data_IF_668106682051
#
_entry.id   IF_668106682051
#
_cell.length_a   1.000
_cell.length_b   1.000
_cell.length_c   1.000
_cell.angle_alpha   90.00
_cell.angle_beta   90.00
_cell.angle_gamma   90.00
#
_symmetry.space_group_name_H-M   'P 1'
#
loop_
_entity.id
_entity.type
_entity.pdbx_description
1 polymer ?
#
# COMPACT_ATOMS: atom_id res chain seq x y z
N UNK A 1 -13.63 13.07 -11.01
CA UNK A 1 -13.24 12.53 -9.05
C UNK A 1 -12.38 12.50 -8.18
N UNK A 2 -12.17 10.77 -8.90
CA UNK A 2 -10.69 10.06 -8.43
C UNK A 2 -9.38 11.32 -7.92
N UNK A 3 -9.01 11.43 -9.43
CA UNK A 3 -7.37 12.65 -9.93
C UNK A 3 -7.84 13.58 -9.28
N UNK A 4 -8.76 14.37 -9.09
CA UNK A 4 -9.40 15.31 -7.75
C UNK A 4 -8.92 15.25 -6.54
N UNK A 5 -9.05 13.86 -6.04
CA UNK A 5 -8.64 13.35 -4.49
C UNK A 5 -7.22 13.57 -4.66
N UNK A 6 -6.25 12.95 -5.65
CA UNK A 6 -5.82 12.45 -5.62
C UNK A 6 -4.53 13.36 -5.51
N UNK A 7 -5.13 14.93 -6.41
CA UNK A 7 -3.99 15.89 -6.37
C UNK A 7 -4.41 16.66 -5.05
N UNK A 8 -5.56 16.61 -4.60
CA UNK A 8 -6.03 17.05 -2.85
C UNK A 8 -4.72 16.59 -2.12
N UNK A 9 -5.23 15.25 -2.12
CA UNK A 9 -4.19 15.00 -1.69
C UNK A 9 -2.40 14.43 -1.46
N UNK A 10 -2.02 14.76 -2.42
CA UNK A 10 -0.83 15.16 -2.73
C UNK A 10 -0.21 16.41 -2.26
N UNK A 11 -1.17 17.22 -2.37
CA UNK A 11 -0.58 18.79 -1.67
C UNK A 11 -0.44 18.79 -0.32
N UNK A 12 -0.86 17.79 0.68
CA UNK A 12 -0.75 17.71 2.05
C UNK A 12 0.85 17.05 2.29
N UNK A 13 1.62 16.59 1.56
CA UNK A 13 2.88 16.16 1.41
C UNK A 13 3.95 17.20 0.94
N UNK A 14 4.95 17.64 1.42
CA UNK A 14 5.91 18.49 0.80
C UNK A 14 6.75 17.70 -0.52
N UNK A 15 6.88 18.57 -1.06
CA UNK A 15 8.19 18.30 -2.27
C UNK A 15 7.07 17.19 -3.05
N UNK A 16 5.87 16.83 -3.12
CA UNK A 16 5.22 15.42 -3.04
C UNK A 16 4.86 16.19 -4.53
N UNK A 17 4.95 14.87 -6.08
CA UNK A 17 4.80 15.18 -7.26
C UNK A 17 4.11 14.52 -7.43
N UNK A 18 2.92 15.16 -8.24
CA UNK A 18 1.35 14.12 -8.81
C UNK A 18 1.64 14.29 -10.31
N UNK A 19 1.79 13.60 -11.31
CA UNK A 19 1.32 13.22 -12.41
C UNK A 19 0.71 11.95 -12.75
N UNK A 20 0.13 11.82 -14.38
CA UNK A 20 -0.81 11.24 -14.80
C UNK A 20 -0.52 10.32 -16.38
N UNK A 21 -0.76 9.33 -16.08
CA UNK A 21 -0.42 8.41 -17.71
C UNK A 21 -2.04 7.65 -18.29
N UNK A 22 -2.32 8.18 -19.88
CA UNK A 22 -3.49 7.21 -20.19
C UNK A 22 -2.93 6.69 -21.07
N UNK A 23 -3.12 5.06 -20.92
CA UNK A 23 -2.92 4.64 -21.94
C UNK A 23 -4.69 3.35 -22.91
N UNK A 24 -4.52 3.44 -23.92
CA UNK A 24 -5.53 2.22 -24.56
C UNK A 24 -5.26 1.02 -24.95
N UNK A 25 -5.57 -0.03 -24.18
CA UNK A 25 -5.41 -1.53 -24.75
C UNK A 25 -6.23 -2.33 -25.33
N UNK A 26 -5.98 -2.79 -26.14
CA UNK A 26 -7.03 -4.10 -27.15
C UNK A 26 -7.80 -4.72 -26.24
N UNK A 27 -8.94 -4.50 -25.90
CA UNK A 27 -9.33 -6.17 -25.56
C UNK A 27 -9.90 -7.17 -26.33
N UNK A 28 -10.49 -8.39 -25.34
CA UNK A 28 -10.76 -9.65 -25.84
C UNK A 28 -12.17 -9.23 -26.94
N UNK A 29 -12.53 -8.60 -27.17
CA UNK A 29 -13.61 -8.50 -28.48
C UNK A 29 -13.81 -7.58 -29.01
N UNK A 30 -12.45 -6.85 -29.43
CA UNK A 30 -12.29 -5.55 -30.44
C UNK A 30 -12.59 -4.43 -29.71
N UNK A 31 -12.95 -4.70 -28.36
CA UNK A 31 -13.04 -3.04 -27.63
C UNK A 31 -11.72 -2.33 -27.40
N UNK A 32 -11.85 -1.49 -27.10
CA UNK A 32 -10.73 -0.73 -26.45
C UNK A 32 -11.18 -0.19 -25.19
N UNK A 33 -9.84 -0.61 -23.80
CA UNK A 33 -10.11 -0.73 -22.46
C UNK A 33 -9.23 0.77 -22.20
N UNK A 34 -9.97 1.40 -21.99
CA UNK A 34 -9.11 2.79 -21.29
C UNK A 34 -8.71 2.36 -19.91
N UNK A 35 -7.28 3.03 -19.76
CA UNK A 35 -6.41 2.85 -18.64
C UNK A 35 -5.62 4.19 -18.39
N UNK A 36 -6.39 4.28 -16.91
CA UNK A 36 -6.09 5.57 -16.57
C UNK A 36 -4.57 5.27 -15.12
N UNK A 37 -3.22 5.62 -15.52
CA UNK A 37 -2.62 5.33 -14.53
C UNK A 37 -1.89 6.90 -13.59
N UNK A 38 -2.26 6.90 -12.56
CA UNK A 38 -2.02 8.46 -11.21
C UNK A 38 -0.92 7.71 -10.82
N UNK A 39 0.05 8.62 -10.38
CA UNK A 39 1.70 8.32 -9.97
C UNK A 39 1.63 9.70 -8.71
N UNK A 40 2.36 9.08 -7.75
CA UNK A 40 3.07 10.17 -6.49
C UNK A 40 4.10 9.45 -6.25
N UNK A 41 5.03 10.79 -6.21
CA UNK A 41 6.15 10.65 -5.82
C UNK A 41 6.22 11.39 -4.32
N UNK A 42 6.22 10.79 -3.08
CA UNK A 42 6.62 11.25 -1.79
C UNK A 42 8.22 11.05 -1.27
N UNK A 43 8.76 12.46 -1.40
CA UNK A 43 10.55 12.23 -0.81
C UNK A 43 10.28 12.27 0.55
N UNK A 44 10.94 11.41 1.08
CA UNK A 44 10.85 11.32 2.79
C UNK A 44 11.89 10.24 3.15
N UNK A 45 13.01 11.48 4.23
CA UNK A 45 14.21 10.71 4.91
C UNK A 45 15.17 9.85 4.11
N UNK A 46 15.75 10.47 2.83
CA UNK A 46 16.22 10.12 1.60
C UNK A 46 15.91 8.81 0.57
N UNK A 47 14.23 8.46 1.00
CA UNK A 47 13.40 7.68 0.15
C UNK A 47 12.68 8.40 -0.69
N UNK A 48 12.48 7.33 -1.24
CA UNK A 48 10.87 7.68 -2.26
C UNK A 48 10.26 6.59 -1.85
N UNK A 49 9.00 7.31 -1.80
CA UNK A 49 7.62 6.79 -1.40
C UNK A 49 7.05 6.88 -2.84
N UNK A 50 6.87 5.99 -3.63
CA UNK A 50 5.98 6.02 -4.99
C UNK A 50 5.05 4.92 -4.84
N UNK A 51 3.37 5.70 -5.87
CA UNK A 51 2.68 5.55 -5.24
C UNK A 51 2.02 5.34 -6.94
N UNK A 52 1.11 4.34 -7.14
CA UNK A 52 0.91 4.24 -8.47
C UNK A 52 -0.70 3.71 -8.42
N UNK A 53 -1.65 4.29 -8.92
CA UNK A 53 -3.25 3.82 -8.83
C UNK A 53 -3.66 3.63 -10.53
N UNK A 54 -3.70 2.41 -10.75
CA UNK A 54 -4.38 1.87 -11.87
C UNK A 54 -5.59 1.83 -12.40
N UNK A 55 -6.97 2.71 -12.57
CA UNK A 55 -8.15 2.34 -12.97
C UNK A 55 -8.07 2.04 -14.39
N UNK A 56 -9.28 1.19 -14.74
CA UNK A 56 -9.77 0.96 -15.78
C UNK A 56 -9.85 -0.97 -16.18
N UNK A 57 -8.80 -1.30 -15.76
CA UNK A 57 -8.18 -2.73 -16.05
C UNK A 57 -8.58 -3.79 -14.59
N UNK A 58 -7.72 -3.48 -13.78
CA UNK A 58 -7.82 -4.06 -11.97
C UNK A 58 -8.34 -3.10 -10.95
N UNK A 59 -8.21 -2.01 -11.13
CA UNK A 59 -8.57 -1.14 -10.31
C UNK A 59 -7.60 -1.04 -8.93
N UNK A 60 -6.48 -1.36 -8.91
CA UNK A 60 -5.12 -1.53 -8.25
C UNK A 60 -4.76 -0.25 -8.30
N UNK A 61 -3.92 -0.44 -6.25
CA UNK A 61 -3.29 0.58 -5.94
C UNK A 61 -2.39 -0.13 -5.66
N UNK A 62 -0.49 0.11 -5.62
CA UNK A 62 0.78 0.15 -5.54
C UNK A 62 1.47 0.94 -4.59
N UNK A 63 2.19 0.58 -3.95
CA UNK A 63 3.21 1.17 -3.26
C UNK A 63 4.45 0.74 -3.24
N UNK A 64 5.25 1.66 -3.60
CA UNK A 64 7.23 0.90 -3.43
C UNK A 64 7.51 1.95 -2.75
N UNK A 65 8.32 1.31 -1.75
CA UNK A 65 10.21 2.08 -0.98
C UNK A 65 11.14 1.01 -1.50
N UNK A 66 12.15 1.68 -1.75
CA UNK A 66 13.38 0.93 -1.76
C UNK A 66 14.49 1.93 -0.78
N UNK A 67 14.43 0.75 -0.02
CA UNK A 67 15.44 1.50 1.15
C UNK A 67 17.26 0.78 0.46
N UNK A 68 17.92 1.77 0.68
CA UNK A 68 19.39 1.40 0.48
C UNK A 68 19.93 0.50 1.82
N UNK A 69 21.01 -0.44 1.33
CA UNK A 69 21.32 -1.25 2.68
C UNK A 69 20.24 -2.36 2.78
N UNK A 70 20.54 -3.11 3.29
CA UNK A 70 19.91 -4.41 3.95
C UNK A 70 19.72 -3.89 5.52
N UNK A 71 18.12 -2.58 6.20
CA UNK A 71 18.25 -2.23 7.53
C UNK A 71 17.10 -3.17 7.85
N UNK A 72 16.35 -3.55 7.36
CA UNK A 72 15.01 -4.38 8.22
C UNK A 72 14.98 -6.12 8.09
N UNK A 73 14.10 -6.35 8.81
CA UNK A 73 13.81 -7.60 8.73
C UNK A 73 13.27 -8.22 7.26
N UNK A 74 13.26 -9.31 6.94
CA UNK A 74 11.95 -9.50 5.95
C UNK A 74 10.61 -9.90 6.56
N UNK A 75 9.97 -9.38 5.59
CA UNK A 75 8.59 -9.55 6.29
C UNK A 75 7.22 -9.59 4.76
N UNK A 76 6.14 -9.85 6.03
CA UNK A 76 5.02 -9.68 4.89
C UNK A 76 3.93 -9.38 5.93
N UNK A 77 2.94 -8.88 5.41
CA UNK A 77 1.56 -8.74 5.80
C UNK A 77 0.40 -9.08 5.09
N UNK A 78 -0.96 -9.79 5.15
CA UNK A 78 -1.44 -10.19 4.53
C UNK A 78 -2.86 -10.41 5.27
N UNK A 79 -3.91 -10.26 4.92
CA UNK A 79 -5.70 -10.31 5.41
C UNK A 79 -5.55 -11.90 6.05
N UNK A 80 -5.98 -12.37 6.72
CA UNK A 80 -6.32 -13.67 7.81
C UNK A 80 -7.32 -14.02 6.72
N UNK A 81 -7.35 -14.99 6.54
CA UNK A 81 -8.52 -15.85 5.69
C UNK A 81 -10.05 -15.28 6.39
N UNK A 82 -10.97 -15.29 5.86
CA UNK A 82 -12.16 -15.13 6.49
C UNK A 82 -12.61 -15.68 7.24
N UNK A 83 -12.90 -17.33 6.74
CA UNK A 83 -13.71 -18.64 7.43
C UNK A 83 -12.20 -19.27 8.43
N UNK A 84 -11.16 -19.07 8.71
CA UNK A 84 -9.72 -18.85 9.78
C UNK A 84 -10.51 -17.75 10.72
N UNK A 85 -11.01 -17.01 10.43
CA UNK A 85 -11.09 -15.54 11.08
C UNK A 85 -12.86 -16.08 12.01
N UNK A 86 -13.91 -16.54 11.25
CA UNK A 86 -14.65 -17.04 11.67
C UNK A 86 -14.70 -18.17 13.14
N UNK A 87 -13.93 -18.50 12.94
CA UNK A 87 -13.65 -19.91 14.04
C UNK A 87 -12.88 -19.56 15.14
N UNK A 88 -11.74 -18.45 15.12
CA UNK A 88 -10.55 -18.22 15.63
C UNK A 88 -10.97 -16.84 16.77
N UNK A 89 -12.11 -15.89 15.98
CA UNK A 89 -12.70 -14.80 16.55
C UNK A 89 -11.36 -13.70 17.13
N UNK A 90 -10.40 -13.71 16.04
CA UNK A 90 -8.89 -13.10 16.35
C UNK A 90 -9.37 -11.25 15.97
N UNK A 91 -8.64 -11.00 17.34
CA UNK A 91 -8.77 -9.50 17.22
C UNK A 91 -8.70 -8.70 15.75
N UNK A 92 -7.41 -9.08 15.29
CA UNK A 92 -6.65 -8.53 14.47
C UNK A 92 -6.82 -9.73 13.02
N UNK A 93 -7.34 -8.68 12.09
CA UNK A 93 -7.60 -8.98 10.39
C UNK A 93 -6.33 -9.48 9.44
N UNK A 94 -5.13 -8.47 10.04
CA UNK A 94 -4.59 -8.22 9.53
C UNK A 94 -2.85 -9.39 10.28
N UNK A 95 -2.39 -10.34 9.27
CA UNK A 95 -1.60 -11.06 9.93
C UNK A 95 0.12 -10.78 9.15
N UNK A 96 0.67 -10.73 10.16
CA UNK A 96 2.18 -10.39 10.16
C UNK A 96 3.10 -11.44 9.67
N UNK A 97 3.87 -11.88 9.06
CA UNK A 97 4.84 -12.99 9.18
C UNK A 97 6.22 -12.36 9.08
N UNK A 98 6.85 -12.64 9.86
CA UNK A 98 8.23 -12.11 10.13
C UNK A 98 9.38 -12.95 11.30
N UNK A 99 10.25 -13.20 10.66
CA UNK A 99 11.55 -14.55 11.31
C UNK A 99 12.06 -13.17 12.75
N UNK A 100 11.87 -12.22 12.62
CA UNK A 100 12.26 -11.39 14.04
C UNK A 100 11.13 -10.76 14.72
N UNK A 101 10.58 -11.31 15.82
CA UNK A 101 9.72 -11.43 16.66
C UNK A 101 9.68 -10.25 17.14
N UNK A 102 10.42 -8.89 17.91
CA UNK A 102 10.74 -8.02 18.23
C UNK A 102 10.25 -7.05 17.12
N UNK A 103 10.51 -7.13 15.94
CA UNK A 103 10.33 -5.92 14.81
C UNK A 103 8.74 -6.53 14.20
N UNK A 104 8.41 -8.11 14.10
CA UNK A 104 7.08 -8.34 14.26
C UNK A 104 6.03 -7.97 15.00
N UNK A 105 6.68 -7.51 16.38
CA UNK A 105 5.53 -7.02 16.98
C UNK A 105 5.64 -5.56 17.09
N UNK A 106 6.70 -4.70 16.51
CA UNK A 106 6.83 -3.25 16.48
C UNK A 106 5.38 -3.35 14.99
N UNK A 107 5.36 -3.98 14.34
CA UNK A 107 4.98 -3.77 12.44
C UNK A 107 3.46 -4.31 13.35
N UNK A 108 2.83 -5.40 14.27
CA UNK A 108 2.13 -5.31 14.45
C UNK A 108 0.91 -4.56 15.59
N UNK A 109 1.51 -3.23 16.22
CA UNK A 109 1.30 -2.02 16.93
C UNK A 109 1.33 -1.07 15.87
N UNK A 110 2.11 -0.98 14.52
CA UNK A 110 2.46 0.25 13.88
C UNK A 110 0.87 0.13 12.72
N UNK A 111 0.17 -1.22 12.65
CA UNK A 111 -0.73 -1.58 11.99
C UNK A 111 -1.86 -1.15 12.63
N UNK A 112 -2.09 -0.79 13.92
CA UNK A 112 -3.07 -0.36 14.74
C UNK A 112 -2.90 1.03 14.84
N UNK A 113 -1.98 1.30 15.14
CA UNK A 113 -1.24 3.10 15.49
C UNK A 113 -1.70 4.19 13.73
N UNK A 114 -1.25 2.93 12.84
CA UNK A 114 -2.13 3.88 11.45
C UNK A 114 -3.12 3.79 11.14
N UNK A 115 -4.07 2.68 11.82
CA UNK A 115 -5.07 2.87 11.59
C UNK A 115 -5.74 1.44 10.32
N UNK A 116 -4.84 1.45 9.78
CA UNK A 116 -4.82 0.21 8.93
C UNK A 116 -5.57 -1.38 9.17
N UNK A 117 -5.27 -1.25 10.48
CA UNK A 117 -6.04 -2.81 11.05
C UNK A 117 -7.57 -2.49 10.98
N UNK A 118 -7.70 -0.90 11.25
CA UNK A 118 -9.37 -0.34 11.56
C UNK A 118 -9.99 -0.31 9.81
N UNK A 119 -9.71 0.45 9.30
CA UNK A 119 -9.31 0.12 7.86
C UNK A 119 -9.87 -0.95 7.05
N UNK A 120 -9.16 -2.02 7.26
CA UNK A 120 -8.89 -3.34 6.58
C UNK A 120 -10.21 -3.87 7.64
N UNK A 121 -10.93 -4.00 8.55
CA UNK A 121 -11.69 -4.17 8.81
C UNK A 121 -13.27 -3.80 8.53
N UNK A 122 -13.09 -2.52 8.63
CA UNK A 122 -14.33 -1.87 7.80
C UNK A 122 -15.00 -1.68 6.72
N UNK A 123 -14.12 -1.82 5.46
CA UNK A 123 -13.99 -1.74 4.49
C UNK A 123 -13.32 -2.79 3.55
N UNK A 124 -13.72 -4.09 3.48
CA UNK A 124 -13.16 -5.20 2.62
C UNK A 124 -11.51 -4.93 2.08
N UNK A 125 -10.32 -3.82 2.60
CA UNK A 125 -9.62 -3.60 2.05
C UNK A 125 -8.76 -4.75 2.95
N UNK A 126 -7.60 -5.49 1.40
CA UNK A 126 -6.87 -6.65 1.59
C UNK A 126 -5.52 -6.15 1.10
N UNK A 127 -4.68 -5.40 1.64
CA UNK A 127 -3.45 -4.90 1.42
C UNK A 127 -2.16 -6.17 1.71
N UNK A 128 -1.54 -6.40 0.65
CA UNK A 128 -0.57 -7.33 0.46
C UNK A 128 0.62 -6.72 0.50
N UNK A 129 1.05 -6.65 1.65
CA UNK A 129 2.77 -5.86 2.03
C UNK A 129 3.85 -6.70 1.85
N UNK A 130 4.43 -6.81 1.41
CA UNK A 130 6.13 -7.81 1.17
C UNK A 130 7.34 -7.27 1.15
N UNK A 131 8.29 -7.35 1.72
CA UNK A 131 9.94 -7.03 1.93
C UNK A 131 10.58 -8.04 0.79
N UNK A 132 11.43 -7.74 -0.06
CA UNK A 132 12.35 -8.53 -0.38
C UNK A 132 13.12 -7.65 -0.63
N UNK A 133 14.38 -8.38 -1.06
CA UNK A 133 15.54 -7.76 -1.47
C UNK A 133 15.99 -7.99 -2.38
N UNK A 134 16.62 -7.39 -3.19
CA UNK A 134 16.76 -7.02 -4.60
C UNK A 134 17.98 -6.26 -4.80
N UNK A 135 19.35 -6.81 -4.96
CA UNK A 135 20.45 -6.55 -4.73
C UNK A 135 20.91 -6.16 -3.78
N UNK A 136 21.49 -5.21 -3.48
CA UNK A 136 21.56 -4.72 -2.14
C UNK A 136 20.59 -3.57 -0.82
N UNK A 137 19.49 -3.51 -1.89
CA UNK A 137 18.33 -2.97 -1.74
C UNK A 137 17.69 -3.43 -1.13
N UNK A 138 16.60 -3.27 0.34
CA UNK A 138 15.28 -3.63 0.39
C UNK A 138 14.41 -3.51 -0.24
N UNK A 139 13.51 -3.79 -0.96
CA UNK A 139 12.28 -3.08 -1.57
C UNK A 139 11.28 -3.90 -1.13
N UNK A 140 10.52 -2.58 -0.56
CA UNK A 140 9.10 -2.68 0.51
C UNK A 140 8.00 -2.08 -0.14
N UNK A 141 6.92 -3.24 -0.89
CA UNK A 141 5.77 -2.94 -1.79
C UNK A 141 4.58 -3.55 -1.21
N UNK A 142 3.29 -2.46 -1.44
CA UNK A 142 2.41 -2.74 -1.07
C UNK A 142 1.45 -3.02 -2.61
N UNK A 143 0.75 -3.73 -2.73
CA UNK A 143 -0.58 -4.00 -3.64
C UNK A 143 -2.16 -3.94 -2.75
N UNK A 144 -3.07 -3.73 -3.37
CA UNK A 144 -4.11 -3.15 -2.55
C UNK A 144 -5.22 -2.94 -4.42
N UNK A 145 -6.44 -3.61 -3.98
CA UNK A 145 -7.82 -2.97 -4.57
C UNK A 145 -8.31 -1.84 -4.37
N UNK A 146 -8.71 -0.73 -5.14
CA UNK A 146 -9.67 0.56 -4.83
C UNK A 146 -10.97 0.13 -5.23
N UNK A 147 -11.19 -0.89 -4.97
CA UNK A 147 -13.07 -0.95 -5.36
C UNK A 147 -13.87 -0.47 -3.94
N UNK A 148 -13.17 0.34 -2.96
CA UNK A 148 -14.02 0.65 -1.79
C UNK A 148 -13.67 2.07 -1.80
N UNK A 149 -14.85 2.66 -0.82
CA UNK A 149 -15.33 4.15 -0.70
C UNK A 149 -14.03 5.17 -0.19
N UNK A 150 -13.69 4.57 1.23
CA UNK A 150 -12.38 4.82 1.66
C UNK A 150 -10.97 4.55 1.58
N UNK A 151 -10.86 5.38 -0.04
CA UNK A 151 -9.61 4.41 -0.54
C UNK A 151 -8.31 5.53 -0.12
N UNK A 152 -9.02 6.96 0.11
CA UNK A 152 -8.09 8.14 0.05
C UNK A 152 -7.43 7.91 1.31
N UNK A 153 -8.08 7.49 2.81
CA UNK A 153 -8.13 6.80 3.94
C UNK A 153 -7.01 5.89 4.17
N UNK A 154 -7.22 4.78 3.09
CA UNK A 154 -6.44 3.93 3.10
C UNK A 154 -4.88 4.13 2.83
N UNK A 155 -5.67 5.15 1.55
CA UNK A 155 -3.54 5.74 1.29
C UNK A 155 -2.93 6.65 1.60
N UNK A 156 -3.66 7.52 3.01
CA UNK A 156 -3.00 7.95 4.19
C UNK A 156 -2.66 6.65 5.07
N UNK A 157 -3.19 6.32 5.54
CA UNK A 157 -2.72 4.83 6.30
C UNK A 157 -1.04 4.37 6.21
N UNK A 158 -1.62 3.90 4.86
CA UNK A 158 -0.28 3.16 4.50
C UNK A 158 0.89 4.12 3.92
N UNK A 159 0.59 5.50 3.99
CA UNK A 159 2.11 6.36 3.69
C UNK A 159 2.41 6.74 4.97
N UNK A 160 1.66 6.46 5.95
CA UNK A 160 1.80 6.81 7.36
C UNK A 160 2.51 5.76 7.57
N UNK A 161 2.16 4.69 7.68
CA UNK A 161 2.82 3.35 7.85
C UNK A 161 4.36 2.94 7.55
N UNK A 162 4.41 3.93 6.12
CA UNK A 162 5.76 3.88 5.03
C UNK A 162 6.61 4.82 5.61
N UNK A 163 6.30 6.04 6.31
CA UNK A 163 6.91 7.12 6.87
C UNK A 163 7.78 6.71 8.61
N UNK A 164 6.65 6.21 9.18
CA UNK A 164 6.84 5.21 10.24
C UNK A 164 7.77 4.08 10.35
N UNK A 165 7.69 3.04 9.42
CA UNK A 165 8.50 2.27 9.28
C UNK A 165 9.82 2.38 8.56
N UNK A 166 9.80 3.67 7.61
CA UNK A 166 11.53 3.99 7.66
C UNK A 166 12.37 4.90 8.68
N UNK A 167 11.42 4.93 9.81
CA UNK A 167 11.96 5.63 10.48
C UNK A 167 12.21 5.05 12.10
N UNK A 168 11.99 3.36 11.80
CA UNK A 168 12.19 2.29 12.83
C UNK A 168 13.93 2.40 12.96
#
# INVERSE_FOLDING_TARGET
>A
MFESQLKLFTQSYDDAIFYNNDAKVDGTIGAKLHLSYYYIDIPYKNCLIYVEQELGNHNLGKIRVTLDKISLPIFTITNINHLVNLFLRKKQILKVDCSNESFKHYLQNLLIETNLEKIAKDNLFEPKISSKIEGENLVIETIYHLEFEEKIEALKALIEFYKKLISY
#
